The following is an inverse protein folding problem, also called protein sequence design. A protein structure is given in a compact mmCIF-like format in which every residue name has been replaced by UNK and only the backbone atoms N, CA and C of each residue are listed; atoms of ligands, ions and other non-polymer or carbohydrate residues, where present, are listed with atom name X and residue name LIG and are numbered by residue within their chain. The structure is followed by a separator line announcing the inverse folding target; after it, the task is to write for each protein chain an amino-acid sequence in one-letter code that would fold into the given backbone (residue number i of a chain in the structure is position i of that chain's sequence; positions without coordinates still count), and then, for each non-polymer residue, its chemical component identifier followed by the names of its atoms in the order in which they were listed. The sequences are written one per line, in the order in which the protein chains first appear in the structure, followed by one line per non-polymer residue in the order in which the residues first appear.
data_IF_275809137055
#
_entry.id   IF_275809137055
#
_cell.length_a   1.000
_cell.length_b   1.000
_cell.length_c   1.000
_cell.angle_alpha   90.00
_cell.angle_beta   90.00
_cell.angle_gamma   90.00
#
_symmetry.space_group_name_H-M   'P 1'
#
loop_
_entity.id
_entity.type
_entity.pdbx_description
1 polymer ?
#
# COMPACT_ATOMS: atom_id res chain seq x y z
N UNK A 1 31.48 -12.41 36.04
CA UNK A 1 31.66 -12.07 35.31
C UNK A 1 30.89 -12.94 34.42
N UNK A 2 29.96 -13.37 35.05
CA UNK A 2 29.33 -14.62 34.17
C UNK A 2 27.78 -13.96 34.55
N UNK A 3 27.04 -12.90 35.14
CA UNK A 3 25.71 -12.42 34.88
C UNK A 3 25.28 -11.67 33.60
N UNK A 4 26.61 -11.34 32.50
CA UNK A 4 26.37 -10.40 31.29
C UNK A 4 26.07 -10.86 30.33
N UNK A 5 25.76 -12.57 29.91
CA UNK A 5 26.06 -13.25 28.85
C UNK A 5 24.31 -13.80 28.64
N UNK A 6 23.64 -13.41 30.09
CA UNK A 6 22.70 -13.96 29.57
C UNK A 6 21.29 -12.79 29.09
N UNK A 7 21.77 -11.76 29.19
CA UNK A 7 20.96 -10.04 28.26
C UNK A 7 20.65 -10.09 27.31
N UNK A 8 21.79 -10.70 26.14
CA UNK A 8 21.94 -10.92 25.07
C UNK A 8 21.04 -11.76 24.24
N UNK A 9 20.17 -12.48 24.48
CA UNK A 9 19.50 -13.71 24.69
C UNK A 9 18.28 -13.39 24.48
N UNK A 10 17.61 -12.81 24.99
CA UNK A 10 16.14 -11.99 25.60
C UNK A 10 15.49 -11.31 24.31
N UNK A 11 16.86 -10.50 23.73
CA UNK A 11 16.24 -9.27 22.63
C UNK A 11 16.24 -10.05 21.13
N UNK A 12 16.80 -11.55 20.70
CA UNK A 12 16.53 -12.31 19.68
C UNK A 12 15.23 -12.94 19.32
N UNK A 13 14.36 -13.28 20.75
CA UNK A 13 13.05 -13.67 20.44
C UNK A 13 12.32 -12.84 20.44
N UNK A 14 11.98 -11.55 20.53
CA UNK A 14 10.81 -11.02 20.40
C UNK A 14 10.96 -10.17 18.66
N UNK A 15 11.94 -10.91 17.78
CA UNK A 15 11.71 -10.21 16.63
C UNK A 15 11.32 -11.71 15.42
N UNK A 16 11.33 -12.70 16.02
CA UNK A 16 11.14 -14.11 15.92
C UNK A 16 9.84 -14.64 15.58
N UNK A 17 9.22 -13.88 17.32
CA UNK A 17 7.50 -14.14 17.63
C UNK A 17 6.33 -13.57 16.38
N UNK A 18 7.17 -12.93 15.36
CA UNK A 18 6.27 -12.40 14.36
C UNK A 18 5.52 -13.75 13.65
N UNK A 19 4.23 -14.03 14.47
CA UNK A 19 4.01 -15.49 13.87
C UNK A 19 3.27 -15.71 12.21
N UNK A 20 3.29 -16.89 12.62
CA UNK A 20 2.57 -17.32 10.98
C UNK A 20 1.33 -16.47 10.07
N UNK A 21 0.89 -15.54 10.72
CA UNK A 21 0.03 -14.73 10.02
C UNK A 21 0.53 -13.41 9.09
N UNK A 22 1.91 -13.09 9.66
CA UNK A 22 2.50 -11.95 9.01
C UNK A 22 2.97 -12.63 7.24
N UNK A 23 3.71 -13.73 7.32
CA UNK A 23 4.28 -13.55 5.57
C UNK A 23 2.80 -13.89 5.16
N UNK A 24 2.16 -14.30 4.94
CA UNK A 24 0.69 -13.73 4.09
C UNK A 24 0.47 -12.87 3.90
N UNK A 25 0.06 -11.93 4.75
CA UNK A 25 0.07 -10.14 4.70
C UNK A 25 0.88 -9.65 4.12
N UNK A 26 2.41 -9.97 4.03
CA UNK A 26 3.52 -9.39 3.59
C UNK A 26 3.82 -9.94 2.37
N UNK A 27 3.37 -10.83 1.66
CA UNK A 27 3.48 -11.03 -0.17
C UNK A 27 2.22 -10.63 -0.37
N UNK A 28 1.13 -10.13 0.13
CA UNK A 28 -0.31 -9.32 -0.62
C UNK A 28 0.04 -7.84 -0.87
N UNK A 29 0.69 -7.19 0.73
CA UNK A 29 1.04 -6.20 0.46
C UNK A 29 2.02 -5.26 -0.62
N UNK A 30 3.47 -6.52 -0.50
CA UNK A 30 4.18 -6.08 -1.54
C UNK A 30 3.05 -5.84 -3.02
N UNK A 31 2.73 -7.09 -3.61
CA UNK A 31 1.73 -7.08 -4.82
C UNK A 31 1.33 -5.90 -5.10
N UNK A 32 0.34 -5.56 -3.98
CA UNK A 32 -0.50 -4.25 -4.06
C UNK A 32 0.43 -2.67 -4.19
N UNK A 33 1.67 -2.84 -3.82
CA UNK A 33 2.46 -1.93 -3.01
C UNK A 33 3.51 -1.89 -4.46
N UNK A 34 3.83 -3.00 -4.65
CA UNK A 34 4.47 -2.82 -6.92
C UNK A 34 3.29 -2.76 -7.83
N UNK A 35 2.36 -3.08 -7.58
CA UNK A 35 1.58 -2.67 -8.70
C UNK A 35 0.71 -1.06 -9.08
N UNK A 36 1.21 -0.54 -7.76
CA UNK A 36 0.99 1.31 -7.77
C UNK A 36 2.04 1.50 -8.64
N UNK A 37 3.36 1.15 -7.88
CA UNK A 37 4.29 1.53 -9.04
C UNK A 37 4.26 1.33 -10.21
N UNK A 38 3.99 0.45 -10.60
CA UNK A 38 4.11 -0.15 -12.25
C UNK A 38 2.72 0.56 -12.88
N UNK A 39 1.50 0.98 -12.39
CA UNK A 39 0.53 1.97 -12.97
C UNK A 39 1.14 3.35 -12.94
N UNK A 40 1.99 3.65 -11.88
CA UNK A 40 3.02 5.36 -12.04
C UNK A 40 3.84 5.24 -12.90
N UNK A 41 4.34 4.12 -13.13
CA UNK A 41 5.39 3.90 -14.05
C UNK A 41 5.10 3.78 -15.49
N UNK A 42 4.19 3.34 -15.72
CA UNK A 42 2.85 3.67 -17.00
C UNK A 42 2.98 4.67 -17.14
N UNK A 43 2.18 5.42 -16.66
CA UNK A 43 1.80 6.63 -16.71
C UNK A 43 2.97 7.86 -17.25
N UNK A 44 4.05 7.45 -16.21
CA UNK A 44 5.88 8.33 -16.77
C UNK A 44 5.89 7.93 -17.98
N UNK A 45 6.60 7.14 -18.07
CA UNK A 45 6.60 6.14 -19.62
C UNK A 45 5.81 6.84 -20.76
N UNK A 46 4.63 7.11 -20.75
CA UNK A 46 3.15 7.59 -21.62
C UNK A 46 3.83 9.00 -21.60
N UNK A 47 4.36 9.74 -20.49
CA UNK A 47 4.44 10.71 -20.14
C UNK A 47 5.69 11.20 -21.33
N UNK A 48 6.68 10.59 -20.66
CA UNK A 48 8.14 10.75 -21.43
C UNK A 48 8.20 10.49 -23.35
N UNK A 49 7.34 9.67 -23.52
CA UNK A 49 7.10 9.02 -24.90
C UNK A 49 6.33 10.38 -25.83
N UNK A 50 5.30 11.22 -24.78
CA UNK A 50 4.46 11.92 -25.38
C UNK A 50 5.70 13.33 -25.74
N UNK A 51 6.07 13.68 -24.26
CA UNK A 51 7.10 14.55 -24.02
C UNK A 51 8.07 14.88 -25.34
N UNK A 52 8.59 13.85 -25.57
CA UNK A 52 9.36 13.24 -26.84
C UNK A 52 9.21 13.36 -28.21
N UNK A 53 7.94 13.53 -28.61
CA UNK A 53 7.50 13.07 -29.54
C UNK A 53 6.76 14.70 -30.06
N UNK A 54 6.53 15.67 -29.20
CA UNK A 54 6.14 16.48 -29.18
C UNK A 54 7.03 17.42 -29.85
N UNK A 55 6.21 17.88 -30.70
CA UNK A 55 7.34 19.04 -31.68
C UNK A 55 6.84 20.59 -31.45
N UNK A 56 5.95 20.74 -31.10
CA UNK A 56 5.36 22.18 -30.78
C UNK A 56 5.16 22.79 -29.02
N UNK A 57 4.53 23.88 -28.89
CA UNK A 57 4.81 24.35 -27.56
C UNK A 57 2.93 23.53 -27.19
N UNK A 58 1.95 23.58 -27.96
CA UNK A 58 0.47 23.35 -27.87
C UNK A 58 0.80 22.03 -27.46
N UNK A 59 1.43 20.85 -28.25
CA UNK A 59 2.12 19.62 -27.89
C UNK A 59 2.16 18.97 -26.61
N UNK A 60 3.12 19.69 -26.49
CA UNK A 60 3.89 19.96 -25.15
C UNK A 60 2.80 20.43 -23.65
N UNK A 61 1.78 21.56 -24.07
CA UNK A 61 0.79 21.56 -23.33
C UNK A 61 -0.13 20.31 -23.29
N UNK A 62 -0.78 19.68 -24.47
CA UNK A 62 -1.62 18.76 -24.67
C UNK A 62 -1.07 17.44 -23.52
N UNK A 63 0.29 17.34 -23.75
CA UNK A 63 1.05 15.79 -22.94
C UNK A 63 0.43 16.14 -21.47
N UNK A 64 1.01 17.56 -21.11
CA UNK A 64 1.10 17.80 -19.75
C UNK A 64 -0.51 17.69 -18.94
N UNK A 65 -1.19 17.93 -19.65
CA UNK A 65 -2.66 18.21 -19.71
C UNK A 65 -3.05 16.45 -19.31
N UNK A 66 -2.72 15.44 -20.09
CA UNK A 66 -3.47 14.14 -20.51
C UNK A 66 -2.34 13.68 -19.19
N UNK A 67 -1.14 13.65 -19.00
CA UNK A 67 -0.25 13.13 -18.21
C UNK A 67 -1.03 13.73 -16.31
N UNK A 68 -1.55 14.79 -16.29
CA UNK A 68 -2.48 15.14 -15.14
C UNK A 68 -3.45 14.71 -14.99
N UNK A 69 -3.86 14.60 -15.90
CA UNK A 69 -5.61 14.17 -15.50
C UNK A 69 -5.47 12.13 -15.37
N UNK A 70 -4.70 11.59 -15.93
CA UNK A 70 -3.95 10.13 -15.40
C UNK A 70 -3.53 9.91 -14.27
N UNK A 71 -2.54 11.18 -13.93
CA UNK A 71 -2.54 11.04 -12.61
C UNK A 71 -3.68 11.49 -11.31
N UNK A 72 -4.49 12.41 -11.75
CA UNK A 72 -5.91 12.43 -10.75
C UNK A 72 -6.33 11.12 -11.00
N UNK A 73 -6.66 10.92 -11.91
CA UNK A 73 -7.70 9.04 -11.96
C UNK A 73 -7.01 8.19 -11.22
N UNK A 74 -5.62 8.13 -11.03
CA UNK A 74 -5.42 7.34 -10.36
C UNK A 74 -4.83 7.13 -8.50
N UNK A 75 -4.99 8.54 -8.51
CA UNK A 75 -5.16 9.02 -7.16
C UNK A 75 -6.52 9.17 -6.55
N UNK A 76 -7.51 9.24 -7.41
CA UNK A 76 -9.20 9.10 -6.99
C UNK A 76 -9.04 7.25 -6.82
N UNK A 77 -8.89 6.48 -7.66
CA UNK A 77 -8.85 5.05 -7.69
C UNK A 77 -8.23 4.79 -6.05
N UNK A 78 -6.88 5.00 -6.12
CA UNK A 78 -6.16 4.69 -5.02
C UNK A 78 -6.77 5.26 -3.43
N UNK A 79 -7.42 6.25 -3.31
CA UNK A 79 -8.12 7.46 -2.41
C UNK A 79 -9.60 5.86 -1.89
N UNK A 80 -10.77 5.71 -3.34
CA UNK A 80 -11.48 5.11 -3.26
C UNK A 80 -11.25 3.62 -2.94
N UNK A 81 -9.78 2.97 -3.22
CA UNK A 81 -9.56 1.46 -2.41
C UNK A 81 -9.63 1.54 -1.35
N UNK A 82 -8.81 2.66 -0.64
CA UNK A 82 -8.12 2.99 0.48
C UNK A 82 -9.51 3.55 1.42
N UNK A 83 -10.61 3.75 1.19
CA UNK A 83 -12.09 3.76 2.35
C UNK A 83 -12.97 2.69 2.03
N UNK A 84 -12.63 2.37 1.01
CA UNK A 84 -13.38 0.47 0.93
C UNK A 84 -12.71 -0.43 1.62
N UNK A 85 -11.64 -0.49 1.97
CA UNK A 85 -10.91 -1.02 2.66
C UNK A 85 -11.04 -0.72 4.42
N UNK A 86 -10.82 0.88 4.57
CA UNK A 86 -11.17 0.92 5.62
C UNK A 86 -12.44 0.68 6.52
N UNK A 87 -13.72 0.97 5.53
CA UNK A 87 -15.04 0.41 5.66
C UNK A 87 -15.03 -0.84 6.19
N UNK A 88 -14.28 -2.12 5.02
CA UNK A 88 -14.20 -3.44 5.29
C UNK A 88 -13.43 -3.49 6.83
N UNK A 89 -12.56 -3.18 7.38
CA UNK A 89 -11.68 -2.94 8.66
C UNK A 89 -12.88 -2.53 9.69
N UNK A 90 -13.60 -1.40 9.71
CA UNK A 90 -14.40 -1.15 10.85
C UNK A 90 -15.34 -2.22 10.87
N UNK A 91 -15.73 -2.87 9.58
CA UNK A 91 -17.40 -3.61 10.01
C UNK A 91 -17.09 -5.34 10.57
N UNK A 92 -15.36 -5.23 10.21
CA UNK A 92 -15.12 -6.75 10.75
C UNK A 92 -14.84 -6.69 12.04
N UNK A 93 -14.19 -5.56 12.18
CA UNK A 93 -13.94 -5.22 13.96
C UNK A 93 -15.23 -5.02 14.59
N UNK A 94 -16.77 -4.17 14.21
CA UNK A 94 -17.80 -4.24 14.78
C UNK A 94 -18.47 -5.79 14.89
N UNK A 95 -18.14 -6.30 13.81
CA UNK A 95 -18.80 -7.87 14.31
C UNK A 95 -18.12 -8.94 14.54
N UNK A 96 -16.83 -8.47 15.23
CA UNK A 96 -15.76 -9.44 16.35
C UNK A 96 -16.30 -8.53 17.60
N UNK A 97 -16.69 -7.64 17.96
CA UNK A 97 -17.31 -6.80 19.01
C UNK A 97 -18.29 -7.59 19.38
N UNK A 98 -19.28 -7.40 18.61
CA UNK A 98 -20.78 -7.84 18.61
C UNK A 98 -20.87 -9.83 19.49
N UNK A 99 -19.64 -10.33 18.96
CA UNK A 99 -19.38 -11.81 18.90
C UNK A 99 -19.14 -11.73 20.10
N UNK A 100 -18.06 -10.97 20.56
CA UNK A 100 -17.45 -10.98 21.74
C UNK A 100 -18.36 -10.55 23.30
N UNK A 101 -19.12 -9.76 23.07
CA UNK A 101 -20.38 -9.17 24.07
C UNK A 101 -21.17 -10.76 24.36
N UNK A 102 -21.45 -10.88 23.27
CA UNK A 102 -22.80 -12.30 23.33
C UNK A 102 -22.08 -13.45 23.50
N UNK A 103 -21.17 -13.65 24.20
CA UNK A 103 -20.11 -14.73 24.46
C UNK A 103 -20.02 -14.43 26.06
N UNK A 104 -19.55 -13.18 26.08
CA UNK A 104 -19.63 -13.15 27.60
C UNK A 104 -20.92 -12.63 28.71
N UNK A 105 -22.32 -12.96 27.92
CA UNK A 105 -23.44 -13.06 28.54
C UNK A 105 -24.39 -14.49 28.27
#
# INVERSE_FOLDING_TARGET
MKKILILSIVSALTFAQGGRGGQRDMGKFKEKATARLDQKISILQEAKSCISAAGSKEEMKACRKSTKEKMKALREQNKKERSANKEKRIQKLREKLKKLESSDS
#
